data_IF_395703753430
#
_entry.id   IF_395703753430
#
_cell.length_a   1.000
_cell.length_b   1.000
_cell.length_c   1.000
_cell.angle_alpha   90.00
_cell.angle_beta   90.00
_cell.angle_gamma   90.00
#
_symmetry.space_group_name_H-M   'P 1'
#
loop_
_entity.id
_entity.type
_entity.pdbx_description
1 polymer ?
#
# COMPACT_ATOMS: atom_id res chain seq x y z
N UNK A 1 12.69 14.16 -21.97
CA UNK A 1 11.45 13.24 -21.43
C UNK A 1 12.34 12.10 -20.58
N UNK A 2 11.90 12.48 -19.28
CA UNK A 2 12.83 11.98 -18.11
C UNK A 2 12.00 10.76 -18.18
N UNK A 3 12.94 9.59 -18.39
CA UNK A 3 12.62 7.92 -18.07
C UNK A 3 12.26 7.65 -16.87
N UNK A 4 11.56 6.93 -16.85
CA UNK A 4 10.58 6.13 -15.22
C UNK A 4 12.24 5.67 -14.31
N UNK A 5 12.07 6.33 -12.97
CA UNK A 5 13.14 5.34 -11.98
C UNK A 5 12.97 4.65 -11.24
N UNK A 6 14.03 3.78 -11.04
CA UNK A 6 13.37 2.76 -10.27
C UNK A 6 14.46 2.51 -9.08
N UNK A 7 14.14 3.11 -7.63
CA UNK A 7 15.37 3.49 -6.89
C UNK A 7 14.35 2.45 -5.37
N UNK A 8 15.05 1.74 -4.58
CA UNK A 8 14.77 0.58 -3.52
C UNK A 8 15.84 1.23 -2.49
N UNK A 9 15.18 1.12 -1.77
CA UNK A 9 15.80 1.07 0.05
C UNK A 9 15.62 0.16 0.98
N UNK A 10 16.18 0.10 1.85
CA UNK A 10 15.97 -0.67 2.98
C UNK A 10 16.06 -0.07 4.02
N UNK A 11 14.86 -0.04 5.12
CA UNK A 11 14.75 0.54 6.44
C UNK A 11 14.49 -0.35 7.66
N UNK A 12 16.13 -0.30 8.28
CA UNK A 12 15.48 -1.30 9.45
C UNK A 12 14.87 -0.64 10.62
N UNK A 13 13.64 -1.47 10.91
CA UNK A 13 12.88 -1.60 12.01
C UNK A 13 14.16 -1.77 13.43
N UNK A 14 13.59 -0.91 14.38
CA UNK A 14 14.42 -1.03 16.06
C UNK A 14 14.27 -2.01 16.40
N UNK A 15 12.45 -2.27 16.21
CA UNK A 15 12.12 -3.75 16.76
C UNK A 15 10.99 -4.51 15.76
N UNK A 16 10.73 -5.92 16.45
CA UNK A 16 9.55 -6.44 15.28
C UNK A 16 8.23 -5.98 15.53
N UNK A 17 7.82 -5.58 14.70
CA UNK A 17 6.13 -4.65 14.64
C UNK A 17 5.25 -5.05 13.74
N UNK A 18 3.96 -5.36 14.37
CA UNK A 18 3.10 -5.63 13.77
C UNK A 18 1.77 -4.58 13.76
N UNK A 19 2.02 -3.19 13.94
CA UNK A 19 1.47 -2.04 14.12
C UNK A 19 1.81 -1.38 12.31
N UNK A 20 0.47 -1.71 12.06
CA UNK A 20 0.40 -0.36 10.48
C UNK A 20 0.81 0.43 10.56
N UNK A 21 0.54 0.94 11.49
CA UNK A 21 1.55 2.92 11.94
C UNK A 21 2.46 2.87 11.85
N UNK A 22 3.33 1.93 12.31
CA UNK A 22 4.86 2.14 12.42
C UNK A 22 4.92 1.24 11.17
N UNK A 23 4.61 0.22 10.00
CA UNK A 23 5.05 0.79 8.57
C UNK A 23 4.54 0.91 8.10
N UNK A 24 3.76 2.32 8.19
CA UNK A 24 3.26 3.36 6.74
C UNK A 24 4.21 4.29 7.46
N UNK A 25 4.76 4.63 8.70
CA UNK A 25 5.65 5.10 9.08
C UNK A 25 6.92 5.05 8.87
N UNK A 26 7.56 3.70 8.60
CA UNK A 26 8.76 3.27 8.12
C UNK A 26 8.72 3.88 6.72
N UNK A 27 7.95 3.26 5.95
CA UNK A 27 7.60 3.76 4.41
C UNK A 27 7.58 5.26 3.59
N UNK A 28 6.73 5.71 4.71
CA UNK A 28 7.32 7.28 4.46
C UNK A 28 8.14 7.73 4.39
N UNK A 29 9.28 7.38 5.68
CA UNK A 29 10.56 7.64 5.74
C UNK A 29 11.19 7.53 4.41
N UNK A 30 10.70 6.11 3.89
CA UNK A 30 12.35 5.32 2.81
C UNK A 30 11.53 6.19 1.46
N UNK A 31 10.30 6.57 1.76
CA UNK A 31 9.55 6.98 0.28
C UNK A 31 10.39 8.65 0.16
N UNK A 32 10.61 9.18 1.36
CA UNK A 32 11.05 10.51 1.47
C UNK A 32 12.93 10.81 1.04
N UNK A 33 13.33 9.54 1.37
CA UNK A 33 14.78 9.32 1.22
C UNK A 33 15.09 8.74 -0.39
N UNK A 34 14.23 8.34 -1.05
CA UNK A 34 14.52 7.26 -2.26
C UNK A 34 13.85 8.85 -3.40
N UNK A 35 12.54 9.29 -3.02
CA UNK A 35 11.97 10.41 -4.05
C UNK A 35 13.34 11.78 -4.18
N UNK A 36 12.99 11.66 -5.88
CA UNK A 36 13.86 12.66 -6.91
C UNK A 36 13.08 13.63 -7.32
N UNK A 37 12.61 14.90 -7.07
CA UNK A 37 11.93 15.41 -8.13
C UNK A 37 12.07 15.74 -9.77
N UNK A 38 11.10 16.12 -10.36
CA UNK A 38 11.00 16.14 -11.95
C UNK A 38 11.56 14.58 -12.49
N UNK A 39 11.23 13.70 -11.71
CA UNK A 39 11.20 12.15 -12.33
C UNK A 39 9.87 11.97 -11.92
N UNK A 40 9.04 10.74 -13.09
CA UNK A 40 7.75 10.55 -12.21
C UNK A 40 7.89 9.12 -12.10
N UNK A 41 7.05 8.52 -10.99
CA UNK A 41 7.16 7.38 -10.74
C UNK A 41 6.10 6.67 -11.36
N UNK A 42 6.14 5.34 -11.67
CA UNK A 42 4.91 4.49 -12.13
C UNK A 42 4.42 3.36 -11.02
N UNK A 43 5.48 3.31 -10.26
CA UNK A 43 4.56 2.38 -9.20
C UNK A 43 5.45 2.00 -8.38
N UNK A 44 5.13 1.60 -6.83
CA UNK A 44 6.33 1.40 -5.63
C UNK A 44 5.42 0.30 -5.02
N UNK A 45 5.91 0.10 -4.03
CA UNK A 45 5.98 -1.56 -3.42
C UNK A 45 6.93 -1.93 -1.62
N UNK A 46 5.79 -2.06 -1.50
CA UNK A 46 7.12 -2.40 -0.03
C UNK A 46 7.12 -3.85 0.36
N UNK A 47 8.36 -4.38 0.50
CA UNK A 47 8.44 -5.70 0.95
C UNK A 47 9.00 -5.94 2.14
N UNK A 48 8.44 -6.49 3.19
CA UNK A 48 8.76 -6.84 4.13
C UNK A 48 9.66 -8.16 4.86
N UNK A 49 10.65 -7.67 5.68
CA UNK A 49 11.48 -9.08 5.29
C UNK A 49 11.85 -8.84 7.01
N UNK A 50 12.52 -10.43 6.92
CA UNK A 50 12.73 -10.75 8.46
C UNK A 50 11.83 -10.89 9.71
N UNK A 51 10.45 -11.98 9.44
CA UNK A 51 9.28 -12.11 10.47
C UNK A 51 10.16 -13.05 11.41
N UNK A 52 10.13 -12.54 12.51
CA UNK A 52 10.04 -13.10 13.90
C UNK A 52 9.19 -13.74 14.42
N UNK A 53 8.65 -14.78 15.04
CA UNK A 53 7.39 -14.95 16.13
C UNK A 53 7.14 -14.13 17.13
N UNK A 54 5.76 -14.16 17.50
CA UNK A 54 5.50 -12.85 18.69
C UNK A 54 5.74 -13.49 19.67
N UNK A 55 6.13 -14.74 20.16
CA UNK A 55 6.33 -15.80 21.59
C UNK A 55 7.32 -15.29 22.02
N UNK A 56 8.66 -14.48 20.88
CA UNK A 56 10.30 -14.77 21.57
C UNK A 56 10.27 -12.77 21.28
N UNK A 57 9.22 -12.19 21.12
CA UNK A 57 9.74 -10.62 21.51
C UNK A 57 9.91 -10.18 22.57
N UNK A 58 11.62 -10.71 22.94
CA UNK A 58 12.28 -10.32 24.01
C UNK A 58 11.91 -8.64 23.41
N UNK A 59 11.62 -7.57 24.91
CA UNK A 59 11.69 -5.74 24.62
C UNK A 59 13.03 -5.85 25.04
N UNK A 60 13.70 -4.77 24.33
CA UNK A 60 15.26 -4.33 24.74
C UNK A 60 14.70 -3.82 26.29
N UNK A 61 14.99 -3.78 27.59
CA UNK A 61 15.16 -3.47 28.76
C UNK A 61 15.36 -1.97 28.69
N UNK A 62 16.40 -1.75 27.60
CA UNK A 62 16.16 -0.33 27.46
C UNK A 62 15.74 0.57 26.70
N UNK A 63 15.22 -0.24 25.90
CA UNK A 63 14.32 0.58 24.19
C UNK A 63 13.27 1.91 24.94
N UNK A 64 13.78 2.94 24.21
CA UNK A 64 13.17 4.35 24.42
C UNK A 64 11.60 4.74 24.13
N UNK A 65 11.97 3.87 22.34
CA UNK A 65 10.34 3.47 21.85
C UNK A 65 9.70 2.19 22.65
N UNK A 66 8.90 2.32 23.69
CA UNK A 66 8.02 1.55 23.59
C UNK A 66 6.58 1.50 22.46
N UNK A 67 6.35 0.32 22.01
CA UNK A 67 5.47 0.47 21.12
C UNK A 67 3.67 1.03 21.84
N UNK A 68 3.08 1.55 20.98
CA UNK A 68 2.31 2.34 21.13
C UNK A 68 1.00 0.99 22.27
N UNK A 69 0.84 1.77 23.23
CA UNK A 69 -0.24 1.16 24.26
C UNK A 69 -1.52 0.68 23.45
N UNK A 70 -1.88 -0.91 24.15
CA UNK A 70 -3.01 -1.15 23.39
C UNK A 70 -3.08 -1.47 21.80
N UNK A 71 -2.03 -1.65 21.42
CA UNK A 71 -1.91 -2.00 19.75
C UNK A 71 -2.35 -3.05 19.63
N UNK A 72 -2.03 -4.19 20.54
CA UNK A 72 -2.23 -5.61 19.54
C UNK A 72 -4.10 -5.86 19.73
N UNK A 73 -4.80 -4.88 20.74
CA UNK A 73 -6.46 -5.06 20.89
C UNK A 73 -6.81 -3.79 19.93
N UNK A 74 -6.48 -3.13 19.02
CA UNK A 74 -6.70 -2.00 18.02
C UNK A 74 -6.17 -2.78 16.99
N UNK A 75 -5.66 -3.54 16.50
CA UNK A 75 -4.99 -4.42 15.37
C UNK A 75 -6.27 -5.39 15.21
N UNK A 76 -6.61 -6.20 15.95
CA UNK A 76 -7.64 -7.29 16.56
C UNK A 76 -8.91 -6.74 15.47
N UNK A 77 -9.00 -5.73 16.65
CA UNK A 77 -10.39 -4.88 16.34
C UNK A 77 -10.72 -4.22 14.57
N UNK A 78 -9.46 -3.65 13.98
CA UNK A 78 -9.56 -3.29 12.84
C UNK A 78 -9.58 -4.46 11.99
N UNK A 79 -8.51 -5.65 11.72
CA UNK A 79 -8.56 -6.95 11.64
C UNK A 79 -9.98 -7.64 11.32
N UNK A 80 -10.34 -7.68 12.21
CA UNK A 80 -12.14 -8.55 12.96
C UNK A 80 -13.30 -7.42 12.06
N UNK A 81 -13.44 -5.84 12.17
CA UNK A 81 -13.79 -5.29 11.05
C UNK A 81 -13.72 -5.76 9.58
N UNK A 82 -12.28 -5.31 8.96
CA UNK A 82 -11.96 -5.85 7.81
C UNK A 82 -12.06 -6.89 7.19
N UNK A 83 -12.07 -8.21 7.88
CA UNK A 83 -13.12 -9.25 7.72
C UNK A 83 -14.27 -9.21 7.43
N UNK A 84 -15.00 -8.75 8.71
CA UNK A 84 -16.73 -8.79 8.41
C UNK A 84 -17.27 -8.47 6.94
N UNK A 85 -16.27 -7.54 6.01
CA UNK A 85 -17.10 -7.48 4.89
C UNK A 85 -17.83 -6.27 4.75
N UNK A 86 -18.42 -5.95 5.92
CA UNK A 86 -19.60 -4.74 6.22
C UNK A 86 -17.93 -3.07 6.41
N UNK A 87 -17.57 -2.86 5.22
CA UNK A 87 -17.26 -2.14 4.80
C UNK A 87 -15.40 -2.34 5.71
N UNK A 88 -14.89 -1.51 5.03
CA UNK A 88 -13.32 -1.72 5.54
C UNK A 88 -12.72 -0.34 6.02
N UNK A 89 -12.23 -0.93 7.01
CA UNK A 89 -11.32 0.31 7.66
C UNK A 89 -10.25 0.55 7.05
N UNK A 90 -9.77 1.92 6.73
CA UNK A 90 -8.20 1.90 6.46
C UNK A 90 -7.91 3.53 7.23
N UNK A 91 -6.57 3.71 7.70
CA UNK A 91 -5.52 4.98 8.00
C UNK A 91 -5.66 5.71 6.99
N UNK A 92 -5.98 6.78 7.79
CA UNK A 92 -6.08 8.39 6.79
C UNK A 92 -5.41 8.43 5.64
N UNK A 93 -4.03 7.80 5.92
CA UNK A 93 -3.10 8.17 5.05
C UNK A 93 -3.21 7.63 4.00
N UNK A 94 -3.67 6.21 3.88
CA UNK A 94 -4.03 5.45 2.46
C UNK A 94 -4.64 6.38 1.61
N UNK A 95 -5.13 7.49 1.78
CA UNK A 95 -5.51 8.41 0.77
C UNK A 95 -7.08 7.41 1.09
N UNK A 96 -7.90 8.19 -0.25
CA UNK A 96 -9.20 7.58 -1.00
C UNK A 96 -9.12 6.14 -1.76
N UNK A 97 -9.94 5.48 -1.83
CA UNK A 97 -10.01 4.03 -2.24
C UNK A 97 -10.35 4.71 -3.44
N UNK A 98 -8.98 5.16 -4.83
CA UNK A 98 -9.47 5.12 -5.98
C UNK A 98 -9.12 3.19 -6.06
N UNK A 99 -10.15 2.63 -6.40
CA UNK A 99 -9.98 1.36 -6.26
C UNK A 99 -9.40 0.86 -7.68
N UNK A 100 -8.44 0.24 -8.04
CA UNK A 100 -7.27 0.27 -9.37
C UNK A 100 -8.78 0.20 -10.50
N UNK A 101 -9.27 1.21 -11.39
CA UNK A 101 -9.87 0.82 -12.43
C UNK A 101 -9.43 0.86 -13.17
N UNK A 102 -9.72 -0.42 -14.26
CA UNK A 102 -9.26 -0.93 -14.94
C UNK A 102 -9.45 0.50 -15.95
N UNK A 103 -8.27 0.63 -16.32
CA UNK A 103 -7.76 1.81 -17.23
C UNK A 103 -8.25 1.50 -18.99
N UNK A 104 -9.50 1.60 -19.65
CA UNK A 104 -9.87 1.11 -20.50
C UNK A 104 -10.24 1.77 -22.30
N UNK A 105 -9.18 2.62 -21.51
CA UNK A 105 -8.48 3.94 -22.76
C UNK A 105 -8.32 3.55 -24.42
N UNK A 106 -8.32 1.99 -24.12
CA UNK A 106 -7.86 1.42 -25.38
C UNK A 106 -8.34 -0.23 -25.43
N UNK A 107 -9.43 0.07 -25.00
CA UNK A 107 -10.51 -1.11 -25.29
C UNK A 107 -11.05 -1.23 -27.30
N UNK A 108 -10.85 -2.09 -27.96
CA UNK A 108 -11.27 -1.73 -29.00
C UNK A 108 -12.81 -2.12 -29.07
N UNK A 109 -13.85 -1.75 -29.72
CA UNK A 109 -15.24 -1.49 -29.67
C UNK A 109 -15.22 -3.10 -29.88
N UNK A 110 -16.29 -3.62 -29.37
CA UNK A 110 -16.33 -5.07 -29.47
C UNK A 110 -17.55 -5.12 -30.84
N UNK A 111 -16.81 -5.10 -31.82
CA UNK A 111 -17.89 -5.41 -33.31
C UNK A 111 -18.57 -6.80 -33.58
N UNK A 112 -18.17 -7.93 -32.78
CA UNK A 112 -18.64 -8.58 -32.70
C UNK A 112 -19.72 -9.57 -31.96
N UNK A 113 -19.35 -8.73 -30.64
CA UNK A 113 -20.67 -8.77 -29.89
C UNK A 113 -21.32 -7.91 -28.89
N UNK A 114 -21.33 -6.76 -29.38
CA UNK A 114 -22.22 -5.47 -29.56
C UNK A 114 -22.57 -5.09 -30.79
N UNK A 115 -24.22 -5.03 -30.91
CA UNK A 115 -24.42 -4.27 -32.47
C UNK A 115 -24.37 -2.55 -32.74
N UNK A 116 -24.43 -1.99 -31.20
CA UNK A 116 -24.33 -0.51 -30.81
C UNK A 116 -23.11 -0.29 -31.61
N UNK A 117 -21.66 -1.00 -31.29
CA UNK A 117 -20.44 -0.56 -31.31
C UNK A 117 -19.99 -0.40 -32.80
N UNK A 118 -21.13 -1.13 -33.99
CA UNK A 118 -20.72 -1.44 -35.77
C UNK A 118 -20.60 -0.02 -35.91
N UNK A 119 -19.19 0.08 -36.75
CA UNK A 119 -19.24 1.60 -37.69
C UNK A 119 -20.29 1.99 -38.70
N UNK A 120 -21.04 2.76 -38.77
CA UNK A 120 -22.26 3.23 -39.76
C UNK A 120 -21.26 3.60 -40.62
N UNK A 121 -21.49 3.10 -42.18
CA UNK A 121 -21.05 4.11 -42.89
C UNK A 121 -22.22 4.68 -43.56
N UNK A 122 -20.72 6.38 -43.95
CA UNK A 122 -22.18 7.20 -44.40
C UNK A 122 -21.52 7.29 -45.62
N UNK A 123 -23.23 7.20 -46.75
CA UNK A 123 -22.87 7.55 -48.18
C UNK A 123 -22.55 9.45 -48.17
#
# INVERSE_FOLDING_TARGET
>A
MKVCQANTQLIPSVYPSSDTRDIINAAMRGLNTIWRDGYRYYKAGIILSDFTDSDITHFDMFSTQKPFRNNDELMKTLDAINKSGQGKVWFASKGGDSGYKMKREMLSPAYTTNFDELPVVKS
#
